data_IF_625017391943
#
_entry.id   IF_625017391943
#
_cell.length_a   1.000
_cell.length_b   1.000
_cell.length_c   1.000
_cell.angle_alpha   90.00
_cell.angle_beta   90.00
_cell.angle_gamma   90.00
#
_symmetry.space_group_name_H-M   'P 1'
#
loop_
_entity.id
_entity.type
_entity.pdbx_description
1 polymer ?
#
# COMPACT_ATOMS: atom_id res chain seq x y z
N UNK A 1 -17.06 -16.27 17.95
CA UNK A 1 -18.39 -16.77 16.62
C UNK A 1 -18.11 -16.46 15.41
N UNK A 2 -17.94 -15.54 15.13
CA UNK A 2 -17.76 -15.71 13.45
C UNK A 2 -16.85 -15.55 12.83
N UNK A 3 -15.77 -15.25 13.62
CA UNK A 3 -14.08 -15.82 13.19
C UNK A 3 -13.99 -17.46 12.88
N UNK A 4 -14.47 -18.21 13.87
CA UNK A 4 -14.54 -19.81 13.94
C UNK A 4 -15.53 -19.92 12.96
N UNK A 5 -16.76 -19.63 12.59
CA UNK A 5 -17.27 -20.17 11.70
C UNK A 5 -16.51 -19.58 10.46
N UNK A 6 -16.31 -18.79 9.99
CA UNK A 6 -15.30 -18.30 9.25
C UNK A 6 -14.18 -19.74 9.04
N UNK A 7 -12.95 -19.63 9.61
CA UNK A 7 -12.12 -20.62 9.72
C UNK A 7 -12.77 -22.10 9.22
N UNK A 8 -13.76 -22.58 10.04
CA UNK A 8 -14.71 -23.41 10.04
C UNK A 8 -14.87 -23.99 8.20
N UNK A 9 -15.53 -22.92 7.53
CA UNK A 9 -16.21 -23.21 6.52
C UNK A 9 -14.54 -23.46 5.34
N UNK A 10 -13.21 -22.87 5.89
CA UNK A 10 -12.20 -22.55 5.11
C UNK A 10 -11.85 -23.90 5.03
N UNK A 11 -11.81 -24.78 6.19
CA UNK A 11 -11.36 -26.33 6.40
C UNK A 11 -12.32 -27.49 6.18
N UNK A 12 -13.46 -26.74 5.64
CA UNK A 12 -14.75 -28.22 5.76
C UNK A 12 -14.30 -29.08 5.11
N UNK A 13 -13.99 -30.30 5.77
CA UNK A 13 -13.65 -31.75 5.22
C UNK A 13 -12.43 -31.93 5.54
N UNK A 14 -11.68 -31.20 6.14
CA UNK A 14 -10.43 -30.88 6.49
C UNK A 14 -10.02 -32.93 7.09
N UNK A 15 -9.29 -32.92 6.85
CA UNK A 15 -8.22 -33.78 7.88
C UNK A 15 -7.04 -33.49 8.54
N UNK A 16 -6.61 -32.35 8.25
CA UNK A 16 -6.02 -31.77 9.08
C UNK A 16 -5.74 -30.68 9.92
N UNK A 17 -6.81 -29.92 10.14
CA UNK A 17 -7.67 -28.95 11.08
C UNK A 17 -9.47 -29.29 11.38
N UNK A 18 -9.66 -29.63 12.38
CA UNK A 18 -11.19 -29.50 12.77
C UNK A 18 -11.50 -28.05 13.36
N UNK A 19 -12.22 -27.42 13.07
CA UNK A 19 -12.89 -26.27 13.82
C UNK A 19 -14.49 -26.59 14.59
N UNK A 20 -14.54 -26.47 15.79
CA UNK A 20 -16.07 -27.21 16.69
C UNK A 20 -17.15 -26.25 15.59
N UNK A 21 -18.33 -26.30 15.41
CA UNK A 21 -19.35 -25.27 15.34
C UNK A 21 -19.88 -24.74 16.41
N UNK A 22 -19.90 -23.26 15.82
CA UNK A 22 -20.69 -22.29 16.64
C UNK A 22 -22.09 -22.57 17.14
N UNK A 23 -22.27 -22.98 18.16
CA UNK A 23 -23.70 -22.53 18.29
C UNK A 23 -24.75 -21.52 18.67
N UNK A 24 -24.87 -20.69 17.72
CA UNK A 24 -25.79 -19.48 17.26
C UNK A 24 -26.60 -19.46 18.65
N UNK A 25 -27.63 -19.80 18.72
CA UNK A 25 -28.74 -20.12 19.54
C UNK A 25 -28.62 -19.70 20.91
N UNK A 26 -27.67 -20.61 21.35
CA UNK A 26 -27.02 -20.75 22.38
C UNK A 26 -26.04 -19.34 22.76
N UNK A 27 -25.73 -18.75 22.08
CA UNK A 27 -24.85 -17.87 21.69
C UNK A 27 -25.32 -16.49 22.35
N UNK A 28 -24.14 -15.53 23.20
CA UNK A 28 -24.62 -14.40 23.44
C UNK A 28 -23.34 -13.22 23.51
N UNK A 29 -23.74 -12.23 23.79
CA UNK A 29 -22.51 -10.88 23.69
C UNK A 29 -21.54 -11.42 24.81
N UNK A 30 -21.49 -12.07 25.77
CA UNK A 30 -20.50 -12.11 26.74
C UNK A 30 -20.39 -13.69 26.74
N UNK A 31 -20.96 -14.60 25.97
CA UNK A 31 -20.71 -16.43 25.82
C UNK A 31 -21.14 -16.46 24.79
N UNK A 32 -20.31 -17.19 24.49
CA UNK A 32 -19.38 -18.18 23.27
C UNK A 32 -20.07 -19.50 23.06
N UNK A 33 -20.95 -20.28 23.08
CA UNK A 33 -21.14 -21.73 22.57
C UNK A 33 -20.88 -22.18 21.75
N UNK A 34 -20.19 -23.35 21.58
CA UNK A 34 -19.50 -24.38 20.87
C UNK A 34 -19.76 -25.60 20.68
N UNK A 35 -19.49 -26.71 19.91
CA UNK A 35 -19.63 -28.17 20.01
C UNK A 35 -18.41 -28.42 20.98
N UNK A 36 -19.07 -29.54 21.33
CA UNK A 36 -17.76 -29.94 22.86
C UNK A 36 -17.15 -31.22 21.90
N UNK A 37 -15.78 -30.44 22.34
CA UNK A 37 -14.58 -31.48 21.31
C UNK A 37 -13.87 -32.36 22.32
N UNK A 38 -12.59 -33.18 22.06
CA UNK A 38 -12.30 -34.08 22.94
C UNK A 38 -10.95 -34.46 21.97
N UNK A 39 -10.15 -34.01 23.08
CA UNK A 39 -8.26 -34.34 22.00
C UNK A 39 -7.68 -34.40 23.19
N UNK A 40 -6.01 -34.27 23.01
CA UNK A 40 -4.89 -34.16 23.95
C UNK A 40 -4.17 -33.07 23.78
N UNK A 41 -4.18 -31.86 24.84
CA UNK A 41 -3.74 -30.64 24.68
C UNK A 41 -2.52 -31.15 23.99
N UNK A 42 -2.04 -29.97 23.45
CA UNK A 42 -0.87 -30.07 22.39
C UNK A 42 0.71 -29.71 23.38
N UNK A 43 0.12 -28.70 24.62
CA UNK A 43 1.20 -28.73 25.91
C UNK A 43 1.49 -29.65 26.06
N UNK A 44 0.64 -30.93 26.14
CA UNK A 44 1.07 -32.12 26.63
C UNK A 44 2.02 -32.90 26.38
N UNK A 45 3.03 -33.16 25.76
CA UNK A 45 4.28 -33.70 25.79
C UNK A 45 4.57 -35.39 25.71
N UNK A 46 3.72 -35.26 27.24
CA UNK A 46 4.23 -36.55 27.40
C UNK A 46 2.83 -37.51 27.54
N UNK A 47 1.68 -37.01 27.16
CA UNK A 47 0.33 -37.56 26.63
C UNK A 47 0.31 -37.71 25.21
N UNK A 48 0.96 -36.79 24.57
CA UNK A 48 0.97 -37.00 22.90
C UNK A 48 2.11 -38.69 23.02
N UNK A 49 2.94 -38.61 23.24
CA UNK A 49 3.90 -39.59 23.36
C UNK A 49 3.19 -40.78 23.71
N UNK A 50 2.37 -40.81 24.84
CA UNK A 50 1.91 -42.09 25.47
C UNK A 50 0.61 -42.44 24.16
N UNK A 51 0.28 -41.75 23.42
CA UNK A 51 -0.45 -41.76 22.47
C UNK A 51 -0.20 -42.31 21.15
N UNK A 52 1.35 -42.79 21.23
CA UNK A 52 2.17 -43.02 20.00
C UNK A 52 1.83 -42.24 18.47
N UNK A 53 1.49 -40.54 19.27
CA UNK A 53 1.53 -39.47 18.30
C UNK A 53 2.41 -39.48 17.18
N UNK A 54 2.51 -39.15 15.39
CA UNK A 54 3.12 -39.36 14.90
C UNK A 54 3.58 -38.22 15.06
N UNK A 55 5.01 -37.62 15.79
CA UNK A 55 5.25 -35.87 15.62
C UNK A 55 5.98 -35.52 14.45
N UNK A 56 6.65 -36.05 13.53
CA UNK A 56 7.17 -35.80 12.17
C UNK A 56 5.73 -35.32 11.17
N UNK A 57 4.97 -36.07 11.34
CA UNK A 57 3.73 -35.29 10.70
C UNK A 57 2.92 -34.59 11.33
N UNK A 58 2.85 -34.47 12.46
CA UNK A 58 2.08 -33.21 13.40
C UNK A 58 2.98 -31.79 12.92
N UNK A 59 4.60 -32.03 13.16
CA UNK A 59 4.98 -30.65 13.00
C UNK A 59 4.63 -30.48 11.51
N UNK A 60 4.89 -30.94 10.37
CA UNK A 60 4.73 -30.70 9.17
C UNK A 60 3.28 -29.92 8.85
N UNK A 61 2.12 -30.55 9.33
CA UNK A 61 0.79 -30.37 9.52
C UNK A 61 0.68 -28.92 9.79
N UNK A 62 1.20 -28.18 10.78
CA UNK A 62 1.37 -27.45 11.85
C UNK A 62 1.84 -26.14 10.68
N UNK A 63 2.46 -26.07 10.21
CA UNK A 63 3.64 -25.62 8.97
C UNK A 63 2.37 -25.56 7.90
N UNK A 64 2.02 -27.07 7.65
CA UNK A 64 1.32 -26.35 6.27
C UNK A 64 -0.36 -25.65 6.46
N UNK A 65 -1.06 -25.83 7.58
CA UNK A 65 -2.35 -24.87 7.89
C UNK A 65 -1.59 -23.59 8.17
N UNK A 66 -0.88 -23.56 8.61
CA UNK A 66 -0.11 -22.18 8.72
C UNK A 66 -0.24 -21.40 7.48
N UNK A 67 0.45 -22.03 6.64
CA UNK A 67 0.64 -21.38 4.87
C UNK A 67 -0.82 -21.40 4.07
N UNK A 68 -1.90 -22.23 4.69
CA UNK A 68 -2.84 -22.57 3.80
C UNK A 68 -3.86 -21.22 4.43
N UNK A 69 -4.04 -21.07 5.48
CA UNK A 69 -4.29 -20.28 6.09
C UNK A 69 -4.13 -19.02 5.95
N UNK A 70 -2.86 -18.04 5.69
CA UNK A 70 -2.06 -17.17 5.30
C UNK A 70 -2.31 -16.72 3.75
N UNK A 71 -2.30 -17.68 2.79
CA UNK A 71 -1.78 -17.47 1.54
C UNK A 71 -3.07 -17.82 0.42
N UNK A 72 -3.56 -19.14 1.20
CA UNK A 72 -4.63 -20.12 0.47
C UNK A 72 -6.15 -19.23 0.84
N UNK A 73 -6.28 -18.95 2.15
CA UNK A 73 -7.04 -18.68 2.58
C UNK A 73 -7.26 -17.05 3.41
N UNK A 74 -6.04 -16.24 2.95
CA UNK A 74 -6.17 -14.84 3.65
C UNK A 74 -6.91 -14.67 5.20
N UNK A 75 -6.32 -16.06 5.88
CA UNK A 75 -7.41 -15.71 7.21
C UNK A 75 -6.79 -16.74 8.14
N UNK A 76 -5.90 -15.64 9.14
CA UNK A 76 -4.88 -17.22 10.22
C UNK A 76 -5.68 -16.37 11.49
N UNK A 77 -5.09 -17.52 12.13
CA UNK A 77 -5.30 -17.77 13.65
C UNK A 77 -3.53 -17.10 14.06
N UNK A 78 -3.71 -16.03 15.29
CA UNK A 78 -2.21 -15.10 14.87
C UNK A 78 -1.47 -15.34 16.56
N UNK A 79 -2.78 -16.27 17.21
CA UNK A 79 -2.38 -16.78 18.63
C UNK A 79 -2.54 -17.75 18.61
N UNK A 80 -1.95 -18.88 17.98
CA UNK A 80 -1.67 -20.22 18.11
C UNK A 80 -0.95 -20.67 18.74
N UNK A 81 -1.40 -20.16 20.44
CA UNK A 81 -0.86 -20.77 22.05
C UNK A 81 -1.01 -22.27 21.81
N UNK A 82 -0.25 -22.89 22.55
CA UNK A 82 -0.43 -24.95 22.54
C UNK A 82 -1.83 -24.86 23.47
N UNK A 83 -2.17 -24.30 24.45
CA UNK A 83 -3.66 -24.27 24.74
C UNK A 83 -4.48 -23.76 24.24
N UNK A 84 -4.45 -23.38 23.29
CA UNK A 84 -5.86 -23.32 22.47
C UNK A 84 -5.64 -24.53 21.06
N UNK A 85 -5.43 -25.34 21.04
CA UNK A 85 -5.26 -26.70 20.93
C UNK A 85 -5.43 -27.82 20.85
N UNK A 86 -6.04 -28.06 21.02
CA UNK A 86 -6.43 -30.15 21.10
C UNK A 86 -5.55 -30.72 19.68
N UNK A 87 -4.77 -31.52 20.22
CA UNK A 87 -4.63 -32.99 19.04
C UNK A 87 -5.65 -34.01 19.12
N UNK A 88 -6.66 -33.98 17.93
CA UNK A 88 -7.55 -35.52 17.77
C UNK A 88 -6.57 -36.45 17.63
N UNK A 89 -6.39 -38.00 18.68
CA UNK A 89 -5.41 -39.20 18.52
C UNK A 89 -6.22 -40.01 17.97
N UNK A 90 -7.70 -40.10 17.44
CA UNK A 90 -7.67 -41.44 16.83
C UNK A 90 -7.41 -42.01 16.17
N UNK A 91 -6.13 -40.98 15.13
CA UNK A 91 -5.41 -41.79 14.11
C UNK A 91 -4.22 -41.26 14.83
N UNK A 92 -3.00 -41.97 15.59
CA UNK A 92 -1.87 -41.28 16.03
C UNK A 92 -0.66 -41.45 14.87
N UNK A 93 -0.80 -42.22 13.64
CA UNK A 93 -0.09 -42.05 12.56
C UNK A 93 -0.65 -41.15 11.45
N UNK A 94 -2.06 -40.69 11.90
CA UNK A 94 -2.46 -39.14 10.63
C UNK A 94 -3.28 -38.32 12.14
N UNK A 95 -2.56 -37.31 13.10
CA UNK A 95 -3.28 -36.67 13.94
C UNK A 95 -3.42 -35.14 13.37
N UNK A 96 -4.57 -34.94 14.04
CA UNK A 96 -5.48 -34.09 13.80
C UNK A 96 -5.65 -32.69 14.82
N UNK A 97 -5.44 -31.39 14.16
CA UNK A 97 -5.51 -30.66 14.87
C UNK A 97 -6.71 -29.73 15.18
N UNK A 98 -7.36 -29.78 16.17
CA UNK A 98 -8.25 -28.71 16.87
C UNK A 98 -8.25 -27.12 17.54
N UNK A 99 -8.91 -26.67 16.91
CA UNK A 99 -8.39 -25.13 17.43
C UNK A 99 -10.10 -24.65 17.80
N UNK A 100 -9.51 -24.19 19.31
CA UNK A 100 -10.18 -23.98 20.53
C UNK A 100 -10.68 -22.54 20.58
N UNK A 101 -9.71 -21.62 20.01
CA UNK A 101 -9.88 -20.20 20.00
C UNK A 101 -9.56 -19.51 18.58
N UNK A 102 -10.30 -17.87 18.88
CA UNK A 102 -10.91 -17.40 17.78
C UNK A 102 -10.15 -15.99 17.80
N UNK A 103 -10.03 -16.10 19.07
CA UNK A 103 -10.25 -14.43 19.43
C UNK A 103 -9.15 -13.16 18.90
N UNK A 104 -8.11 -14.01 18.51
CA UNK A 104 -6.98 -13.22 17.56
C UNK A 104 -6.83 -13.69 16.27
N UNK A 105 -7.31 -13.15 15.14
CA UNK A 105 -7.59 -13.85 14.00
C UNK A 105 -7.04 -12.65 13.10
N UNK A 106 -6.08 -12.81 12.05
CA UNK A 106 -5.80 -11.57 11.13
C UNK A 106 -6.19 -12.00 9.72
N UNK A 107 -6.22 -10.83 8.48
CA UNK A 107 -6.42 -11.22 7.23
C UNK A 107 -5.81 -9.88 6.97
N UNK A 108 -5.00 -9.71 5.39
CA UNK A 108 -4.02 -8.94 4.61
C UNK A 108 -4.99 -8.15 3.65
N UNK A 109 -5.12 -6.99 3.45
CA UNK A 109 -4.82 -6.35 2.91
C UNK A 109 -4.85 -7.10 1.38
N UNK A 110 -5.65 -7.15 0.21
CA UNK A 110 -5.12 -7.66 -0.93
C UNK A 110 -3.75 -7.31 -1.45
N UNK A 111 -3.47 -5.64 -1.54
CA UNK A 111 -2.23 -5.63 -1.78
C UNK A 111 -0.81 -6.10 -1.08
N UNK A 112 -1.29 -6.38 0.22
CA UNK A 112 0.17 -6.51 1.39
C UNK A 112 0.33 -8.22 1.04
N UNK A 113 -0.93 -8.88 0.91
CA UNK A 113 -0.86 -10.36 0.39
C UNK A 113 -0.39 -10.61 -0.99
N UNK A 114 -0.54 -10.04 -2.16
CA UNK A 114 -0.08 -9.89 -3.19
C UNK A 114 1.56 -9.84 -2.81
N UNK A 115 1.94 -8.50 -1.78
CA UNK A 115 3.45 -8.16 -1.94
C UNK A 115 4.22 -9.15 -1.50
N UNK A 116 3.57 -10.30 -0.37
CA UNK A 116 4.20 -11.46 0.71
C UNK A 116 4.03 -12.43 -0.28
N UNK A 117 2.81 -12.84 -1.21
CA UNK A 117 3.07 -13.80 -2.52
C UNK A 117 4.58 -13.82 -3.37
N UNK A 118 4.25 -12.70 -3.64
CA UNK A 118 5.00 -12.56 -4.88
C UNK A 118 7.02 -12.29 -4.33
N UNK A 119 6.86 -11.59 -2.61
CA UNK A 119 7.98 -11.74 -2.11
C UNK A 119 9.06 -13.00 -2.16
N UNK A 120 7.82 -13.97 -1.32
CA UNK A 120 8.40 -15.32 -1.01
C UNK A 120 8.77 -15.91 -2.50
N UNK A 121 7.55 -15.89 -3.68
CA UNK A 121 8.47 -16.28 -4.51
C UNK A 121 9.79 -15.84 -5.35
N UNK A 122 9.91 -14.40 -5.16
CA UNK A 122 11.51 -13.99 -5.46
C UNK A 122 12.22 -14.50 -4.37
N UNK A 123 12.13 -14.91 -3.17
CA UNK A 123 13.08 -15.59 -2.21
C UNK A 123 13.18 -17.06 -3.03
N UNK A 124 12.24 -17.34 -3.21
CA UNK A 124 12.79 -18.82 -3.96
C UNK A 124 13.60 -18.93 -4.84
N UNK A 125 13.72 -18.38 -5.84
CA UNK A 125 14.21 -17.72 -7.05
C UNK A 125 15.67 -17.09 -6.98
N UNK A 126 15.86 -16.84 -5.73
CA UNK A 126 17.09 -16.31 -5.17
C UNK A 126 17.13 -15.02 -5.80
N UNK A 127 15.56 -14.03 -6.30
CA UNK A 127 15.63 -12.96 -7.06
C UNK A 127 15.81 -11.58 -6.37
N UNK A 128 17.23 -11.59 -5.76
CA UNK A 128 17.21 -10.29 -4.95
C UNK A 128 16.74 -9.03 -5.53
N UNK A 129 16.95 -8.77 -6.75
CA UNK A 129 16.68 -7.12 -7.80
C UNK A 129 15.08 -7.37 -7.52
N UNK A 130 13.96 -8.56 -7.26
CA UNK A 130 12.82 -8.34 -7.63
C UNK A 130 12.17 -7.94 -6.32
N UNK A 131 13.05 -8.81 -5.10
CA UNK A 131 12.58 -8.32 -3.66
C UNK A 131 13.13 -7.01 -3.65
N UNK A 132 14.11 -6.33 -4.02
CA UNK A 132 13.93 -5.34 -3.53
C UNK A 132 13.02 -3.99 -4.69
N UNK A 133 12.70 -4.69 -5.76
CA UNK A 133 11.84 -3.89 -6.79
C UNK A 133 10.44 -3.45 -5.79
N UNK A 134 9.65 -4.80 -5.28
CA UNK A 134 8.64 -4.95 -4.54
C UNK A 134 8.36 -4.41 -3.82
N UNK A 135 9.73 -4.05 -2.71
CA UNK A 135 9.39 -3.01 -1.44
C UNK A 135 9.26 -1.92 -1.83
N UNK A 136 9.77 -1.38 -3.29
CA UNK A 136 9.76 -0.20 -3.67
C UNK A 136 8.10 0.00 -4.06
N UNK A 137 7.75 -1.14 -4.84
CA UNK A 137 6.36 -1.05 -5.45
C UNK A 137 4.73 -1.28 -4.64
N UNK A 138 5.48 -1.88 -3.30
CA UNK A 138 4.49 -1.33 -2.02
C UNK A 138 4.26 -0.06 -1.50
N UNK A 139 5.15 0.92 -1.46
CA UNK A 139 5.16 2.28 -1.22
C UNK A 139 6.05 2.59 0.72
N UNK A 140 6.20 1.27 1.12
CA UNK A 140 6.87 0.90 1.54
C UNK A 140 8.06 1.75 1.68
N UNK A 141 9.40 1.71 1.28
CA UNK A 141 10.07 2.33 0.82
C UNK A 141 10.01 3.96 0.44
N UNK A 142 10.84 4.72 0.56
CA UNK A 142 10.45 6.22 -0.34
C UNK A 142 11.18 6.01 -1.32
N UNK A 143 10.30 6.67 -2.66
CA UNK A 143 10.50 6.25 -4.22
C UNK A 143 12.59 6.92 -4.06
N UNK A 144 13.07 7.61 -3.36
CA UNK A 144 14.15 8.38 -3.85
C UNK A 144 15.04 7.13 -3.76
N UNK A 145 14.77 5.95 -3.01
CA UNK A 145 16.47 5.01 -2.58
C UNK A 145 16.50 4.36 -3.48
N UNK A 146 17.37 3.84 -4.18
CA UNK A 146 17.90 3.60 -5.58
C UNK A 146 17.64 1.97 -5.61
N UNK A 147 17.25 1.50 -6.05
CA UNK A 147 17.01 -0.27 -6.24
C UNK A 147 17.89 -1.29 -6.26
N UNK A 148 19.22 -1.07 -6.97
CA UNK A 148 20.73 -1.24 -6.77
C UNK A 148 21.05 -1.38 -5.22
N UNK A 149 21.00 -0.55 -4.35
CA UNK A 149 21.26 -0.10 -3.35
C UNK A 149 20.84 -1.31 -2.05
N UNK A 150 19.34 -1.18 -2.36
CA UNK A 150 18.48 -1.97 -1.83
C UNK A 150 18.62 -3.82 -2.36
N UNK A 151 18.66 -3.32 -3.49
CA UNK A 151 19.22 -5.09 -4.07
C UNK A 151 20.61 -5.66 -2.80
N UNK A 152 21.62 -4.82 -2.88
CA UNK A 152 22.74 -4.96 -2.17
C UNK A 152 21.99 -5.46 -0.58
N UNK A 153 21.56 -4.57 -0.44
CA UNK A 153 20.91 -4.43 1.00
C UNK A 153 20.17 -6.08 1.35
N UNK A 154 19.23 -6.67 0.49
CA UNK A 154 18.79 -7.56 0.55
C UNK A 154 19.62 -8.93 0.78
N UNK A 155 20.58 -8.72 -0.57
CA UNK A 155 21.35 -9.69 -0.60
C UNK A 155 22.40 -10.08 -0.11
N UNK A 156 22.48 -9.09 0.89
CA UNK A 156 23.44 -9.22 2.47
C UNK A 156 22.55 -10.10 3.36
N UNK A 157 21.38 -9.97 3.63
CA UNK A 157 20.41 -10.31 4.40
C UNK A 157 20.44 -11.68 3.69
N UNK A 158 19.92 -12.26 2.81
CA UNK A 158 19.21 -13.57 2.32
C UNK A 158 20.02 -14.27 2.27
N UNK A 159 21.66 -14.10 1.64
CA UNK A 159 22.60 -14.76 0.89
C UNK A 159 23.17 -15.97 2.35
N UNK A 160 23.40 -15.37 3.19
CA UNK A 160 24.14 -16.22 4.58
C UNK A 160 23.01 -17.49 5.18
N UNK A 161 22.11 -17.42 4.78
CA UNK A 161 20.83 -18.19 4.86
C UNK A 161 20.63 -19.25 3.79
N UNK A 162 21.26 -19.13 3.00
CA UNK A 162 21.04 -19.87 1.57
C UNK A 162 22.48 -20.98 1.39
N UNK A 163 23.69 -20.03 1.90
CA UNK A 163 24.69 -21.31 2.47
C UNK A 163 25.15 -22.26 3.35
N UNK A 164 23.53 -22.33 3.91
CA UNK A 164 23.50 -23.31 4.95
C UNK A 164 22.45 -24.15 4.75
N UNK A 165 22.38 -25.69 4.76
CA UNK A 165 21.41 -26.68 4.97
C UNK A 165 19.85 -26.06 5.25
N UNK A 166 18.82 -26.06 4.04
CA UNK A 166 17.76 -25.29 4.48
C UNK A 166 17.08 -25.88 5.33
N UNK A 167 17.15 -26.82 6.25
CA UNK A 167 16.69 -27.66 7.54
C UNK A 167 17.02 -26.26 8.23
N UNK A 168 18.24 -25.74 8.56
CA UNK A 168 18.54 -24.73 9.62
C UNK A 168 18.08 -23.47 10.23
N UNK A 169 17.32 -23.57 8.42
CA UNK A 169 16.82 -21.69 8.22
C UNK A 169 15.52 -21.34 8.62
N UNK A 170 15.49 -20.22 9.53
CA UNK A 170 14.20 -19.96 10.00
C UNK A 170 14.13 -18.83 8.96
N UNK A 171 12.52 -19.55 8.34
CA UNK A 171 11.98 -18.49 7.43
C UNK A 171 11.15 -17.11 8.26
N UNK A 172 11.08 -17.33 9.60
CA UNK A 172 10.39 -16.66 10.30
C UNK A 172 11.54 -15.74 10.68
N UNK A 173 12.92 -15.67 11.01
CA UNK A 173 14.14 -14.99 10.84
C UNK A 173 14.70 -13.81 9.42
N UNK A 174 14.34 -15.09 8.25
CA UNK A 174 14.31 -14.46 6.85
C UNK A 174 13.52 -12.97 6.83
N UNK A 175 11.89 -13.12 7.32
CA UNK A 175 10.96 -12.50 6.97
C UNK A 175 11.54 -11.20 7.80
N UNK A 176 11.36 -11.31 9.17
CA UNK A 176 12.08 -10.49 10.43
C UNK A 176 13.02 -9.52 9.62
N UNK A 177 13.99 -10.02 9.15
CA UNK A 177 15.61 -9.20 8.71
C UNK A 177 14.57 -8.46 7.48
N UNK A 178 13.95 -9.12 6.36
CA UNK A 178 13.70 -8.01 5.59
C UNK A 178 12.51 -7.30 5.63
N UNK A 179 11.65 -7.16 6.63
CA UNK A 179 11.52 -6.26 7.57
C UNK A 179 11.66 -5.05 7.94
N UNK A 180 12.79 -5.71 8.77
CA UNK A 180 14.00 -4.86 9.58
C UNK A 180 14.73 -3.77 8.90
N UNK A 181 15.17 -4.40 7.21
CA UNK A 181 15.72 -3.66 6.52
C UNK A 181 14.54 -2.41 5.78
N UNK A 182 13.71 -2.75 5.56
CA UNK A 182 12.77 -2.21 5.39
C UNK A 182 12.41 -1.03 6.37
N UNK A 183 12.33 -1.22 7.29
CA UNK A 183 12.22 -0.08 8.98
C UNK A 183 13.15 0.88 8.95
N UNK A 184 14.71 0.48 8.46
CA UNK A 184 15.56 1.77 8.43
C UNK A 184 15.47 2.65 7.55
N UNK A 185 14.63 2.08 6.40
CA UNK A 185 13.84 3.00 5.63
C UNK A 185 13.24 4.03 5.75
N UNK A 186 12.41 4.07 7.16
CA UNK A 186 11.54 5.25 7.88
C UNK A 186 9.98 4.46 7.46
N UNK A 187 9.62 3.05 7.07
CA UNK A 187 8.77 2.35 7.19
C UNK A 187 7.56 2.52 8.33
N UNK A 188 6.14 2.68 7.78
CA UNK A 188 5.28 2.14 8.26
C UNK A 188 4.52 0.94 8.27
N UNK A 189 5.04 -0.19 8.64
CA UNK A 189 4.89 -1.78 8.76
C UNK A 189 3.56 -1.30 9.53
N UNK A 190 2.44 -2.09 8.60
CA UNK A 190 0.80 -2.27 9.11
C UNK A 190 0.73 -3.32 10.79
N UNK A 191 -0.07 -2.89 11.53
CA UNK A 191 0.03 -4.11 12.20
C UNK A 191 -0.52 -5.64 12.10
N UNK A 192 -0.81 -6.13 11.35
CA UNK A 192 -0.86 -6.98 10.63
C UNK A 192 -0.11 -7.60 10.12
N UNK A 193 0.89 -7.33 9.62
CA UNK A 193 2.32 -7.66 9.20
C UNK A 193 2.72 -7.93 10.09
N UNK A 194 3.12 -7.17 11.44
CA UNK A 194 3.59 -7.40 12.67
C UNK A 194 3.09 -8.87 13.38
N UNK A 195 1.56 -8.98 13.06
CA UNK A 195 0.67 -10.13 13.90
C UNK A 195 1.21 -10.90 12.96
N UNK A 196 1.57 -11.59 11.47
CA UNK A 196 1.49 -12.29 10.94
C UNK A 196 3.21 -13.07 10.91
N UNK A 197 3.74 -12.12 11.31
CA UNK A 197 5.26 -12.64 12.03
C UNK A 197 5.25 -12.98 13.07
N UNK A 198 4.92 -12.48 14.32
CA UNK A 198 4.68 -13.21 15.13
C UNK A 198 4.11 -15.00 15.47
N UNK A 199 2.87 -14.57 14.36
CA UNK A 199 2.69 -15.79 14.28
C UNK A 199 3.37 -17.15 13.67
N UNK A 200 4.23 -16.82 12.28
CA UNK A 200 5.18 -17.43 11.88
C UNK A 200 5.98 -17.76 13.01
N UNK A 201 7.03 -17.12 13.79
CA UNK A 201 8.01 -16.84 14.83
C UNK A 201 7.21 -18.67 15.62
N UNK A 202 6.05 -18.32 15.83
CA UNK A 202 5.45 -19.11 16.85
C UNK A 202 5.21 -20.49 16.47
N UNK A 203 4.76 -20.73 15.07
CA UNK A 203 4.45 -21.71 13.93
C UNK A 203 5.55 -22.86 14.17
N UNK A 204 6.82 -21.86 13.68
CA UNK A 204 8.10 -22.34 13.62
C UNK A 204 8.52 -23.01 14.55
N UNK A 205 8.64 -21.91 15.81
CA UNK A 205 8.96 -22.61 17.55
C UNK A 205 7.90 -23.50 17.17
N UNK A 206 6.63 -24.07 17.22
CA UNK A 206 6.17 -24.91 17.89
C UNK A 206 6.50 -26.53 16.68
N UNK A 207 6.79 -25.95 15.80
CA UNK A 207 7.28 -26.76 14.99
C UNK A 207 8.50 -27.61 15.14
N UNK A 208 9.26 -26.74 15.21
CA UNK A 208 10.82 -27.12 16.15
C UNK A 208 10.75 -28.17 17.22
N UNK A 209 9.97 -27.59 17.95
CA UNK A 209 9.56 -27.94 19.83
C UNK A 209 9.02 -29.36 19.21
N UNK A 210 7.95 -30.02 18.04
CA UNK A 210 7.59 -31.09 18.14
C UNK A 210 8.86 -32.14 16.75
N UNK A 211 8.87 -31.20 16.29
CA UNK A 211 9.94 -32.49 14.98
C UNK A 211 11.63 -31.13 15.16
N UNK A 212 12.66 -30.97 15.52
CA UNK A 212 13.55 -30.37 15.46
C UNK A 212 14.66 -30.22 14.10
N UNK A 213 14.23 -31.67 13.41
CA UNK A 213 14.72 -31.73 11.94
C UNK A 213 14.20 -31.57 11.05
N UNK A 214 12.75 -31.24 11.26
CA UNK A 214 11.57 -30.51 10.19
C UNK A 214 12.56 -29.74 9.14
N UNK A 215 12.22 -29.54 8.15
CA UNK A 215 12.91 -28.49 6.86
C UNK A 215 11.66 -27.81 6.65
N UNK A 216 11.31 -26.98 7.48
CA UNK A 216 10.31 -25.57 7.16
C UNK A 216 10.48 -25.26 5.45
N UNK A 217 11.42 -25.34 5.01
CA UNK A 217 11.34 -25.16 3.31
C UNK A 217 10.98 -25.65 2.45
N UNK A 218 11.30 -27.18 2.49
CA UNK A 218 10.80 -28.27 1.99
C UNK A 218 9.38 -28.74 2.74
N UNK A 219 8.47 -28.06 3.73
CA UNK A 219 7.46 -27.95 3.88
C UNK A 219 6.26 -26.93 2.86
N UNK A 220 6.57 -25.46 3.32
CA UNK A 220 6.38 -24.53 2.84
C UNK A 220 6.26 -24.40 1.17
N UNK A 221 7.33 -24.70 0.41
CA UNK A 221 7.24 -24.51 -0.96
C UNK A 221 6.16 -24.73 -1.61
N UNK A 222 6.07 -26.50 -1.64
CA UNK A 222 4.48 -26.94 -2.26
C UNK A 222 2.93 -26.17 -2.09
N UNK A 223 3.01 -25.65 -1.04
CA UNK A 223 2.07 -25.11 -0.90
C UNK A 223 1.80 -23.29 -1.11
N UNK A 224 3.46 -22.99 -1.01
CA UNK A 224 3.41 -21.86 -1.80
C UNK A 224 3.52 -21.92 -3.48
N UNK A 225 4.01 -22.49 -3.61
CA UNK A 225 3.34 -22.87 -5.13
C UNK A 225 2.24 -23.36 -5.81
N UNK A 226 2.06 -24.18 -4.83
CA UNK A 226 0.05 -24.41 -5.44
C UNK A 226 -0.46 -23.23 -5.15
N UNK A 227 -0.60 -22.13 -4.17
CA UNK A 227 -1.72 -20.93 -3.57
C UNK A 227 -0.87 -19.65 -4.65
N UNK A 228 0.55 -20.15 -5.40
CA UNK A 228 0.54 -19.04 -6.71
C UNK A 228 -0.22 -19.33 -7.86
N UNK A 229 0.14 -20.63 -8.36
CA UNK A 229 -0.68 -21.15 -9.25
C UNK A 229 -2.59 -20.68 -9.51
N UNK A 230 -2.97 -21.03 -8.19
CA UNK A 230 -4.45 -21.30 -7.95
C UNK A 230 -4.69 -19.62 -7.92
N UNK A 231 -4.12 -18.77 -7.44
CA UNK A 231 -4.24 -17.30 -7.28
C UNK A 231 -4.16 -16.08 -8.51
N UNK A 232 -2.74 -16.12 -8.63
CA UNK A 232 -2.19 -15.86 -9.76
C UNK A 232 -2.05 -16.88 -11.03
N UNK A 233 -2.50 -17.75 -11.33
CA UNK A 233 -2.36 -18.55 -12.51
C UNK A 233 -4.12 -18.08 -13.55
N UNK A 234 -3.68 -18.64 -14.89
CA UNK A 234 -4.54 -17.87 -15.84
C UNK A 234 -6.38 -18.50 -15.04
N UNK A 235 -6.27 -19.49 -14.70
CA UNK A 235 -7.35 -19.84 -14.11
C UNK A 235 -7.93 -18.43 -13.03
N UNK A 236 -6.77 -18.04 -12.56
CA UNK A 236 -7.55 -16.92 -11.34
C UNK A 236 -7.97 -15.68 -12.09
N UNK A 237 -7.25 -14.87 -13.12
CA UNK A 237 -7.61 -14.02 -14.09
C UNK A 237 -9.15 -14.68 -14.60
N UNK A 238 -8.93 -15.83 -15.09
CA UNK A 238 -10.69 -16.27 -16.16
C UNK A 238 -11.57 -16.40 -14.85
N UNK A 239 -11.51 -16.30 -13.43
CA UNK A 239 -12.45 -16.06 -12.52
C UNK A 239 -12.72 -14.85 -12.30
N UNK A 240 -11.71 -13.85 -12.14
CA UNK A 240 -11.82 -12.91 -11.25
C UNK A 240 -12.46 -11.93 -12.93
N UNK A 241 -12.43 -12.25 -14.25
CA UNK A 241 -13.07 -11.51 -15.27
C UNK A 241 -14.38 -12.22 -15.36
N UNK A 242 -14.65 -13.33 -14.95
CA UNK A 242 -16.19 -13.75 -15.07
C UNK A 242 -16.89 -13.05 -13.52
N UNK A 243 -16.59 -12.73 -12.18
CA UNK A 243 -17.00 -12.03 -11.44
C UNK A 243 -17.31 -10.70 -11.72
N UNK A 244 -16.59 -10.20 -12.56
CA UNK A 244 -16.30 -8.46 -13.10
C UNK A 244 -17.46 -8.21 -14.00
N UNK A 245 -17.77 -9.40 -14.49
CA UNK A 245 -18.22 -9.44 -15.87
C UNK A 245 -19.99 -9.32 -15.52
N UNK A 246 -20.36 -9.32 -14.87
CA UNK A 246 -22.16 -8.86 -14.22
C UNK A 246 -22.12 -7.56 -14.42
N UNK A 247 -20.96 -6.59 -13.24
CA UNK A 247 -20.27 -5.38 -13.35
C UNK A 247 -20.41 -4.79 -14.56
N UNK A 248 -19.21 -4.94 -15.97
CA UNK A 248 -19.19 -4.88 -16.87
C UNK A 248 -20.39 -4.98 -17.92
N UNK A 249 -21.18 -5.82 -17.83
CA UNK A 249 -22.11 -6.24 -18.60
C UNK A 249 -23.42 -4.53 -18.24
N UNK A 250 -23.37 -4.36 -16.98
CA UNK A 250 -24.51 -3.23 -16.43
C UNK A 250 -23.74 -1.79 -17.13
N UNK A 251 -22.07 -1.62 -17.02
CA UNK A 251 -21.57 -0.56 -17.40
C UNK A 251 -21.55 -0.59 -19.05
N UNK A 252 -21.52 -1.64 -19.98
CA UNK A 252 -21.49 -2.03 -21.10
C UNK A 252 -22.15 -0.86 -21.74
N UNK A 253 -23.44 -0.46 -22.24
CA UNK A 253 -24.26 0.93 -22.23
C UNK A 253 -23.54 2.04 -22.22
N UNK A 254 -22.50 2.53 -21.57
CA UNK A 254 -22.27 4.29 -21.06
C UNK A 254 -20.51 3.74 -22.01
N UNK A 255 -20.14 2.69 -22.40
CA UNK A 255 -18.70 2.43 -22.77
C UNK A 255 -18.88 3.28 -24.01
N UNK A 256 -19.50 2.76 -25.27
CA UNK A 256 -19.68 3.61 -26.29
C UNK A 256 -19.58 5.69 -26.35
N UNK A 257 -20.30 5.75 -25.32
CA UNK A 257 -20.54 7.54 -24.93
C UNK A 257 -19.17 7.76 -24.61
N UNK A 258 -18.40 6.94 -23.59
CA UNK A 258 -17.46 7.47 -22.79
C UNK A 258 -16.50 7.52 -23.75
N UNK A 259 -16.31 6.62 -24.41
CA UNK A 259 -15.44 6.56 -25.92
C UNK A 259 -15.52 7.62 -26.86
N UNK A 260 -16.96 7.47 -27.45
CA UNK A 260 -17.33 9.32 -28.03
C UNK A 260 -16.72 10.32 -28.18
N UNK A 261 -16.92 10.54 -26.49
CA UNK A 261 -16.75 11.64 -25.70
C UNK A 261 -15.32 12.07 -25.18
N UNK A 262 -14.68 10.74 -25.21
CA UNK A 262 -12.53 10.84 -24.87
C UNK A 262 -12.30 10.86 -27.03
N UNK A 263 -12.64 10.32 -27.29
CA UNK A 263 -12.37 10.72 -28.83
C UNK A 263 -12.47 11.64 -29.56
N UNK A 264 -13.80 12.11 -29.24
CA UNK A 264 -14.05 13.65 -29.74
C UNK A 264 -13.33 14.57 -28.78
N UNK A 265 -13.19 14.67 -27.28
CA UNK A 265 -12.64 15.38 -26.71
C UNK A 265 -10.76 15.60 -27.11
N UNK A 266 -10.57 14.55 -27.61
CA UNK A 266 -9.04 14.08 -28.20
C UNK A 266 -8.94 14.58 -29.83
N UNK A 267 -10.32 14.74 -30.59
CA UNK A 267 -10.10 15.05 -32.28
C UNK A 267 -10.63 16.71 -31.95
N UNK A 268 -11.47 16.97 -31.18
CA UNK A 268 -11.48 18.45 -30.93
C UNK A 268 -10.57 19.50 -30.41
N UNK A 269 -9.20 18.24 -30.09
CA UNK A 269 -8.13 19.27 -29.32
C UNK A 269 -8.26 19.85 -27.60
N UNK A 270 -10.06 19.43 -26.86
CA UNK A 270 -10.00 19.58 -26.10
C UNK A 270 -9.16 19.87 -24.55
N UNK A 271 -8.41 18.59 -24.53
CA UNK A 271 -7.78 18.08 -23.10
C UNK A 271 -6.83 18.61 -22.87
N UNK A 272 -6.30 19.90 -23.48
CA UNK A 272 -5.23 20.53 -22.74
C UNK A 272 -5.51 22.13 -22.63
N UNK A 273 -6.72 22.66 -22.96
CA UNK A 273 -6.64 23.92 -23.37
C UNK A 273 -8.32 24.81 -21.94
N UNK A 274 -8.07 23.86 -20.62
CA UNK A 274 -8.84 24.72 -19.87
C UNK A 274 -8.15 25.26 -18.75
N UNK A 275 -7.03 24.65 -18.69
CA UNK A 275 -6.60 24.99 -17.35
C UNK A 275 -5.73 26.48 -17.65
N UNK A 276 -5.31 26.45 -18.96
CA UNK A 276 -4.86 27.95 -19.57
C UNK A 276 -5.60 29.04 -19.49
N UNK A 277 -7.01 28.69 -19.87
CA UNK A 277 -7.52 29.97 -20.77
C UNK A 277 -7.59 31.36 -19.61
N UNK A 278 -8.18 30.76 -17.94
CA UNK A 278 -8.52 31.45 -17.27
C UNK A 278 -7.30 32.22 -16.43
N UNK A 279 -6.21 31.40 -16.74
CA UNK A 279 -4.51 31.69 -16.22
C UNK A 279 -4.10 32.80 -17.52
N UNK A 280 -4.16 32.52 -18.54
CA UNK A 280 -3.80 33.42 -19.63
C UNK A 280 -4.21 34.42 -19.55
N UNK A 281 -5.80 34.45 -19.58
CA UNK A 281 -6.26 36.22 -19.13
C UNK A 281 -6.09 37.03 -17.76
N UNK A 282 -5.58 36.18 -17.20
CA UNK A 282 -5.04 36.70 -15.88
C UNK A 282 -3.69 37.72 -16.13
N UNK A 283 -2.69 36.98 -17.27
CA UNK A 283 -1.51 37.82 -17.65
C UNK A 283 -1.67 38.69 -18.17
N UNK A 284 -2.85 38.02 -19.67
CA UNK A 284 -2.72 39.42 -20.39
C UNK A 284 -3.03 40.61 -20.03
N UNK A 285 -4.01 40.76 -18.72
CA UNK A 285 -4.64 42.03 -18.14
C UNK A 285 -3.49 42.17 -17.62
N UNK A 286 -2.68 41.49 -16.70
CA UNK A 286 -1.98 42.12 -15.82
C UNK A 286 -0.48 42.56 -16.65
N UNK A 287 -0.46 42.31 -18.11
CA UNK A 287 0.49 42.84 -19.24
C UNK A 287 0.06 44.05 -19.81
N UNK A 288 -1.00 44.02 -20.10
CA UNK A 288 -1.95 45.34 -20.69
C UNK A 288 -1.83 46.46 -19.39
N UNK A 289 -2.02 46.14 -17.79
CA UNK A 289 -2.33 47.04 -16.87
C UNK A 289 -0.63 47.81 -16.53
N UNK A 290 0.50 46.80 -16.81
CA UNK A 290 1.61 46.98 -16.39
C UNK A 290 2.51 47.88 -17.39
N UNK A 291 1.58 47.92 -18.99
CA UNK A 291 1.97 49.10 -20.00
C UNK A 291 1.48 49.87 -20.06
N UNK A 292 -0.55 50.41 -19.34
CA UNK A 292 -0.44 51.42 -19.13
C UNK A 292 0.08 52.03 -17.81
N UNK A 293 0.31 51.61 -16.78
CA UNK A 293 0.87 52.17 -15.97
C UNK A 293 2.62 52.58 -16.36
N UNK A 294 3.30 52.22 -17.08
CA UNK A 294 4.60 52.45 -17.85
C UNK A 294 4.35 53.31 -18.86
N UNK A 295 3.40 53.70 -19.08
CA UNK A 295 3.13 54.33 -20.69
C UNK A 295 2.95 56.06 -19.89
N UNK A 296 1.63 56.15 -18.31
CA UNK A 296 1.34 57.21 -18.05
C UNK A 296 3.08 57.77 -17.15
N UNK A 297 3.85 56.79 -16.63
CA UNK A 297 4.68 57.13 -15.83
C UNK A 297 6.12 57.66 -16.53
N UNK A 298 6.12 57.75 -17.69
CA UNK A 298 6.83 57.87 -18.37
C UNK A 298 6.06 59.09 -19.16
N UNK A 299 5.15 59.86 -19.76
CA UNK A 299 4.55 61.22 -20.04
C UNK A 299 4.23 61.93 -18.93
N UNK A 300 4.15 60.91 -17.56
CA UNK A 300 4.71 62.12 -16.54
C UNK A 300 6.16 62.76 -16.59
N UNK A 301 7.00 62.23 -16.53
CA UNK A 301 8.14 62.68 -16.34
C UNK A 301 8.61 62.82 -17.37
N UNK A 302 8.56 62.75 -18.61
CA UNK A 302 8.47 63.85 -19.71
C UNK A 302 7.49 65.18 -19.69
N UNK A 303 6.24 65.16 -19.53
CA UNK A 303 5.92 66.40 -19.00
C UNK A 303 6.63 66.95 -17.64
N UNK A 304 6.68 66.44 -16.47
CA UNK A 304 7.57 67.19 -15.90
C UNK A 304 9.13 67.97 -15.98
N UNK A 305 9.46 67.45 -17.06
CA UNK A 305 11.40 67.31 -17.55
C UNK A 305 10.86 68.89 -18.64
N UNK A 306 9.79 68.79 -19.17
CA UNK A 306 9.65 70.04 -20.16
C UNK A 306 9.04 71.12 -19.26
N UNK A 307 7.92 71.02 -18.30
CA UNK A 307 7.37 72.04 -17.60
C UNK A 307 9.18 72.52 -16.17
N UNK A 308 10.17 71.89 -16.11
CA UNK A 308 11.54 72.01 -15.20
C UNK A 308 12.18 73.01 -16.79
N UNK A 309 12.14 72.32 -17.71
CA UNK A 309 13.17 73.31 -18.44
C UNK A 309 11.95 74.70 -19.09
N UNK A 310 10.81 74.90 -19.24
CA UNK A 310 10.33 76.02 -19.64
C UNK A 310 10.52 76.75 -17.93
N UNK A 311 10.61 76.36 -16.87
CA UNK A 311 10.65 77.44 -15.82
C UNK A 311 12.44 77.76 -16.02
N UNK A 312 13.28 77.40 -16.52
CA UNK A 312 14.29 77.44 -16.48
C UNK A 312 14.64 79.03 -17.48
N UNK A 313 13.87 79.16 -18.55
CA UNK A 313 13.84 80.14 -19.52
C UNK A 313 13.79 81.82 -18.81
N UNK A 314 13.98 82.55 -19.29
CA UNK A 314 13.85 83.83 -18.58
C UNK A 314 12.15 84.64 -18.75
N UNK A 315 11.73 85.21 -17.64
CA UNK A 315 10.54 85.55 -17.64
C UNK A 315 9.63 86.09 -18.96
N UNK A 316 10.52 86.90 -19.49
CA UNK A 316 9.98 87.17 -20.94
C UNK A 316 9.56 86.41 -21.97
N UNK A 317 10.44 85.42 -21.91
CA UNK A 317 10.14 84.22 -23.33
C UNK A 317 9.39 83.23 -23.16
N UNK A 318 9.39 83.30 -21.93
CA UNK A 318 8.34 81.40 -21.26
C UNK A 318 7.14 81.97 -21.86
N UNK A 319 6.27 80.61 -22.66
CA UNK A 319 4.76 80.69 -23.08
C UNK A 319 3.81 81.02 -22.09
N UNK A 320 2.77 81.67 -22.46
CA UNK A 320 1.76 82.09 -21.50
C UNK A 320 0.81 81.63 -22.31
N UNK A 321 -0.30 81.00 -21.66
CA UNK A 321 -1.80 80.59 -22.17
C UNK A 321 -2.77 81.37 -21.06
N UNK A 322 -3.53 82.43 -21.59
CA UNK A 322 -4.50 83.44 -21.66
C UNK A 322 -3.70 84.11 -20.07
N UNK A 323 -2.66 84.46 -19.92
CA UNK A 323 -1.76 85.50 -19.07
C UNK A 323 -1.31 84.35 -17.78
N UNK A 324 -1.36 83.49 -17.98
CA UNK A 324 -0.97 82.65 -16.96
C UNK A 324 0.68 82.03 -17.55
N UNK A 325 1.74 81.41 -16.48
CA UNK A 325 2.94 81.02 -17.22
C UNK A 325 2.30 79.69 -17.35
N UNK A 326 2.63 78.76 -18.30
CA UNK A 326 2.23 77.46 -18.80
C UNK A 326 3.22 76.61 -18.10
N UNK A 327 4.11 76.45 -17.36
CA UNK A 327 5.43 75.53 -16.51
C UNK A 327 4.36 75.06 -15.48
N UNK A 328 4.02 75.87 -14.81
CA UNK A 328 3.02 75.20 -13.23
C UNK A 328 1.40 74.59 -14.04
N UNK A 329 1.38 74.66 -15.19
CA UNK A 329 -0.09 74.02 -15.65
C UNK A 329 0.43 72.59 -16.06
N UNK A 330 1.75 72.35 -16.71
CA UNK A 330 2.92 71.67 -17.00
C UNK A 330 2.94 70.07 -15.60
N UNK A 331 3.45 71.12 -15.00
CA UNK A 331 3.62 70.99 -13.74
C UNK A 331 2.77 69.51 -13.18
N UNK A 332 1.22 70.38 -12.68
CA UNK A 332 -0.05 69.90 -12.41
C UNK A 332 -0.30 68.67 -13.47
N UNK A 333 -0.50 68.81 -14.94
CA UNK A 333 -0.83 67.83 -15.57
C UNK A 333 0.21 66.21 -15.42
N UNK A 334 1.22 66.47 -14.74
CA UNK A 334 2.55 65.19 -15.12
C UNK A 334 1.99 64.92 -13.65
N UNK A 335 1.83 65.55 -11.86
CA UNK A 335 1.67 65.00 -11.08
C UNK A 335 0.26 64.07 -11.10
N UNK A 336 -0.63 64.69 -12.02
CA UNK A 336 -2.23 64.17 -12.50
C UNK A 336 -1.84 62.98 -12.73
N UNK A 337 -0.90 62.66 -13.74
CA UNK A 337 -0.77 61.23 -14.80
C UNK A 337 0.31 60.79 -13.78
N UNK A 338 1.03 61.02 -12.90
CA UNK A 338 1.89 60.15 -11.86
C UNK A 338 0.95 59.43 -10.65
N UNK A 339 0.26 60.07 -10.71
CA UNK A 339 -0.79 59.84 -9.23
C UNK A 339 -1.48 58.83 -10.07
N UNK A 340 -2.05 58.98 -11.25
CA UNK A 340 -2.86 57.88 -12.03
C UNK A 340 -2.04 56.55 -12.74
N UNK A 341 -0.96 56.19 -12.56
CA UNK A 341 0.03 55.88 -12.90
C UNK A 341 0.27 54.49 -11.56
N UNK A 342 0.01 55.47 -10.34
CA UNK A 342 0.72 54.90 -9.27
C UNK A 342 -0.85 54.49 -8.27
N UNK A 343 -2.14 54.37 -9.09
CA UNK A 343 -3.46 54.02 -8.35
C UNK A 343 -3.02 52.35 -8.04
N UNK A 344 -3.29 51.53 -7.26
CA UNK A 344 -3.37 49.77 -6.86
C UNK A 344 -4.99 49.76 -7.37
N UNK A 345 -5.03 48.94 -8.15
CA UNK A 345 -6.49 48.68 -8.43
C UNK A 345 -7.01 46.87 -8.18
#
# INVERSE_FOLDING_TARGET
GANGSLLRRNFAGSTELYVPEMIWPLSRETVLTMERVHGIPLGDMAALRAANIDFEKLARRAVELFYQQVFRDNFFHADLHPGNILIDAANPADPRFIALDFGIMGALPLADQRYLAENFKALFEQNYRRIADLHLEAGWIPANVRSDELEGAVRAVCEPYFTRPLSEISLGEVLMKLFQVAHRYQLIIQPQLILLQKTLLNVEGLARTLWPKLDLWAVAKPVLEQVMADRYGWSAVGREIRARLPGWVIQAPELPRLLHDHLRQAVEGKSRVQLESASLEKLVRATRQGQRSIALAVLSAATLLAAALLSTLEPGQAPQLFGLPIAPLLGGVALALGLLALRPK
#
